data_IF_820590611851
#
_entry.id   IF_820590611851
#
_cell.length_a   1.000
_cell.length_b   1.000
_cell.length_c   1.000
_cell.angle_alpha   90.00
_cell.angle_beta   90.00
_cell.angle_gamma   90.00
#
_symmetry.space_group_name_H-M   'P 1'
#
loop_
_entity.id
_entity.type
_entity.pdbx_description
1 polymer ?
#
# COMPACT_ATOMS: atom_id res chain seq x y z
N UNK A 1 24.91 -10.93 16.02
CA UNK A 1 24.94 -11.92 14.48
C UNK A 1 24.01 -11.94 13.60
N UNK A 2 22.68 -11.47 13.64
CA UNK A 2 21.26 -11.43 13.05
C UNK A 2 21.61 -10.13 12.09
N UNK A 3 21.86 -9.26 13.23
CA UNK A 3 21.50 -7.78 12.26
C UNK A 3 22.64 -7.18 11.51
N UNK A 4 24.04 -7.96 11.68
CA UNK A 4 25.37 -7.77 10.73
C UNK A 4 25.34 -8.60 9.52
N UNK A 5 24.79 -10.02 9.96
CA UNK A 5 24.22 -11.18 8.49
C UNK A 5 23.79 -9.88 7.67
N UNK A 6 21.97 -9.72 8.44
CA UNK A 6 21.30 -8.65 7.44
C UNK A 6 21.75 -7.58 6.88
N UNK A 7 22.68 -6.99 7.16
CA UNK A 7 23.05 -5.69 7.16
C UNK A 7 24.28 -6.10 5.56
N UNK A 8 24.68 -7.45 5.49
CA UNK A 8 25.30 -7.88 4.21
C UNK A 8 24.88 -8.40 3.11
N UNK A 9 24.05 -8.50 3.27
CA UNK A 9 23.01 -8.42 1.80
C UNK A 9 22.30 -7.62 1.12
N UNK A 10 22.55 -8.48 -0.14
CA UNK A 10 22.01 -7.71 -1.25
C UNK A 10 20.53 -6.75 -1.01
N UNK A 11 20.18 -5.47 -1.63
CA UNK A 11 18.74 -5.00 -1.53
C UNK A 11 18.01 -6.47 -2.14
N UNK A 12 18.50 -7.06 -3.31
CA UNK A 12 17.24 -8.05 -4.12
C UNK A 12 17.25 -9.62 -3.09
N UNK A 13 18.30 -9.99 -1.86
CA UNK A 13 18.29 -10.88 -1.24
C UNK A 13 17.15 -10.18 0.01
N UNK A 14 17.50 -9.11 0.59
CA UNK A 14 16.54 -8.36 1.80
C UNK A 14 15.46 -8.73 1.34
N UNK A 15 14.92 -8.26 -0.05
CA UNK A 15 13.54 -8.55 -0.81
C UNK A 15 12.69 -9.90 -0.70
N UNK A 16 13.71 -11.01 -0.71
CA UNK A 16 13.25 -12.26 -1.20
C UNK A 16 13.15 -12.88 0.17
N UNK A 17 13.91 -12.11 1.60
CA UNK A 17 13.54 -12.38 3.08
C UNK A 17 12.12 -11.88 3.36
N UNK A 18 11.68 -10.05 2.89
CA UNK A 18 10.68 -9.85 2.96
C UNK A 18 9.39 -10.48 2.73
N UNK A 19 9.44 -11.33 1.04
CA UNK A 19 8.78 -11.83 0.56
C UNK A 19 8.54 -13.09 1.55
N UNK A 20 9.27 -13.92 1.70
CA UNK A 20 9.29 -14.83 2.42
C UNK A 20 8.72 -14.50 4.08
N UNK A 21 9.04 -14.02 4.95
CA UNK A 21 8.48 -13.81 5.96
C UNK A 21 7.11 -13.32 5.70
N UNK A 22 6.43 -12.77 5.12
CA UNK A 22 5.14 -12.63 4.40
C UNK A 22 4.53 -14.50 4.42
N UNK A 23 5.26 -15.14 3.85
CA UNK A 23 4.83 -16.41 3.75
C UNK A 23 4.47 -17.62 5.24
N UNK A 24 5.05 -16.83 6.23
CA UNK A 24 5.56 -17.27 7.38
C UNK A 24 4.55 -16.56 8.50
N UNK A 25 3.77 -15.28 7.68
CA UNK A 25 2.85 -14.72 8.54
C UNK A 25 3.63 -13.90 9.28
N UNK A 26 4.56 -13.49 9.64
CA UNK A 26 5.50 -12.72 10.28
C UNK A 26 5.57 -11.43 10.13
N UNK A 27 4.46 -10.14 10.61
CA UNK A 27 4.50 -9.09 10.61
C UNK A 27 5.64 -8.17 11.50
N UNK A 28 6.10 -8.83 12.53
CA UNK A 28 7.25 -8.15 13.78
C UNK A 28 8.48 -8.40 12.58
N UNK A 29 8.28 -9.58 11.98
CA UNK A 29 9.99 -9.72 11.14
C UNK A 29 9.66 -8.99 10.24
N UNK A 30 8.78 -8.65 9.36
CA UNK A 30 9.03 -7.72 8.23
C UNK A 30 8.82 -6.46 7.89
N UNK A 31 8.79 -5.72 9.59
CA UNK A 31 8.43 -4.60 10.12
C UNK A 31 10.19 -4.39 10.10
N UNK A 32 10.47 -5.48 10.85
CA UNK A 32 12.02 -5.28 11.59
C UNK A 32 13.18 -5.45 10.44
N UNK A 33 12.94 -6.06 9.17
CA UNK A 33 13.63 -6.17 8.18
C UNK A 33 13.74 -4.91 7.37
N UNK A 34 12.51 -3.95 7.26
CA UNK A 34 12.66 -2.88 6.75
C UNK A 34 12.89 -1.78 7.76
N UNK A 35 12.85 -1.77 8.69
CA UNK A 35 13.71 -1.05 10.48
C UNK A 35 15.11 -1.22 9.78
N UNK A 36 15.58 -2.42 9.40
CA UNK A 36 17.25 -2.41 9.56
C UNK A 36 17.29 -2.53 7.57
N UNK A 37 16.97 -1.62 6.75
CA UNK A 37 17.49 -1.41 5.38
C UNK A 37 16.62 -2.54 4.55
N UNK A 38 16.12 -3.23 4.70
CA UNK A 38 14.97 -4.07 3.50
C UNK A 38 14.56 -2.88 2.63
N UNK A 39 14.61 -2.72 1.12
CA UNK A 39 13.82 -1.67 0.61
C UNK A 39 12.30 -2.04 0.35
N UNK A 40 11.06 -1.32 0.43
CA UNK A 40 10.24 -1.71 0.05
C UNK A 40 9.81 -0.45 -0.65
N UNK A 41 9.66 -1.01 -1.73
CA UNK A 41 8.63 -0.50 -2.87
C UNK A 41 7.25 -0.42 -2.94
N UNK A 42 6.48 0.66 -4.03
CA UNK A 42 4.81 0.03 -4.15
C UNK A 42 5.15 -1.49 -4.71
N UNK A 43 6.12 -1.61 -5.48
CA UNK A 43 5.51 -3.22 -6.14
C UNK A 43 5.87 -4.30 -5.47
N UNK A 44 6.87 -4.45 -4.26
CA UNK A 44 6.75 -5.21 -3.27
C UNK A 44 5.90 -5.13 -2.25
N UNK A 45 5.65 -3.85 -2.10
CA UNK A 45 4.44 -3.75 -0.97
C UNK A 45 3.25 -4.01 -1.36
N UNK A 46 2.85 -3.82 -2.65
CA UNK A 46 1.53 -5.03 -3.38
C UNK A 46 1.39 -6.21 -3.39
N UNK A 47 2.49 -6.74 -3.68
CA UNK A 47 2.57 -8.33 -3.41
C UNK A 47 2.51 -8.65 -2.01
N UNK A 48 3.29 -7.99 -1.09
CA UNK A 48 3.02 -8.20 0.78
C UNK A 48 1.19 -8.12 0.66
N UNK A 49 0.80 -6.98 0.75
CA UNK A 49 -0.51 -6.72 1.04
C UNK A 49 -1.50 -7.63 -0.01
N UNK A 50 -1.51 -7.83 -1.13
CA UNK A 50 -2.34 -9.10 -1.92
C UNK A 50 -2.07 -10.38 -1.81
N UNK A 51 -2.51 -11.08 -1.50
CA UNK A 51 -3.07 -12.49 -1.40
C UNK A 51 -3.75 -12.56 -2.47
N UNK A 52 -3.29 -12.86 -3.76
CA UNK A 52 -3.88 -13.20 -4.98
C UNK A 52 -4.31 -14.64 -4.23
N UNK A 53 -5.55 -15.60 -4.69
CA UNK A 53 -5.81 -16.63 -4.65
C UNK A 53 -4.62 -17.72 -5.24
N UNK A 54 -3.97 -17.94 -4.25
CA UNK A 54 -3.10 -19.17 -4.69
C UNK A 54 -3.72 -20.36 -4.65
N UNK A 55 -3.59 -20.72 -5.94
CA UNK A 55 -4.56 -22.07 -6.18
C UNK A 55 -5.15 -22.73 -5.24
N UNK A 56 -6.18 -23.12 -4.71
CA UNK A 56 -6.45 -24.45 -3.56
C UNK A 56 -6.13 -24.32 -2.27
N UNK A 57 -5.69 -22.78 -1.68
CA UNK A 57 -6.15 -22.25 -0.20
C UNK A 57 -7.33 -21.57 -0.18
N UNK A 58 -7.78 -22.17 0.97
CA UNK A 58 -9.22 -21.69 1.51
C UNK A 58 -8.55 -20.30 2.59
N UNK A 59 -9.55 -18.98 2.21
CA UNK A 59 -9.37 -18.48 2.87
C UNK A 59 -9.14 -18.28 4.31
N UNK A 60 -7.98 -17.54 4.37
CA UNK A 60 -7.94 -17.08 6.15
C UNK A 60 -5.99 -16.19 6.11
N UNK A 61 -5.82 -15.59 5.08
CA UNK A 61 -4.41 -15.14 5.03
C UNK A 61 -4.93 -13.69 5.59
N UNK A 62 -3.83 -13.26 6.73
CA UNK A 62 -4.37 -11.67 6.88
C UNK A 62 -3.70 -11.34 6.23
N UNK A 63 -4.41 -10.19 5.38
CA UNK A 63 -4.11 -9.06 4.19
C UNK A 63 -3.31 -7.72 5.18
N UNK A 64 -1.96 -8.17 5.08
CA UNK A 64 -0.65 -7.19 5.39
C UNK A 64 -1.04 -5.85 4.74
N UNK A 65 -2.03 -5.29 4.65
CA UNK A 65 -2.45 -3.82 4.45
C UNK A 65 -1.39 -2.82 5.04
N UNK A 66 -1.23 -3.09 6.09
CA UNK A 66 -0.35 -2.02 7.32
C UNK A 66 1.14 -2.15 6.29
N UNK A 67 1.25 -3.17 6.03
CA UNK A 67 2.97 -3.07 5.25
C UNK A 67 2.74 -1.46 4.77
N UNK A 68 1.60 -1.43 4.01
CA UNK A 68 1.61 0.25 3.24
C UNK A 68 1.57 1.66 3.81
N UNK A 69 1.32 1.53 5.15
CA UNK A 69 2.04 2.59 6.30
C UNK A 69 3.28 2.53 6.11
N UNK A 70 3.98 1.58 6.17
CA UNK A 70 5.65 1.62 6.38
C UNK A 70 6.32 2.36 4.58
N UNK A 71 5.17 2.28 4.26
CA UNK A 71 5.69 3.38 2.86
C UNK A 71 6.04 4.85 2.84
N UNK A 72 7.10 5.31 2.05
CA UNK A 72 7.05 6.81 2.38
C UNK A 72 5.84 7.06 1.60
N UNK A 73 5.66 8.78 1.87
CA UNK A 73 4.38 9.10 1.14
C UNK A 73 4.72 9.11 -0.17
N UNK A 74 5.28 9.74 -0.65
CA UNK A 74 5.34 9.34 -2.36
C UNK A 74 5.34 8.18 -2.58
N UNK A 75 5.29 7.14 -2.45
CA UNK A 75 4.94 6.02 -2.96
C UNK A 75 3.78 5.41 -2.54
N UNK A 76 3.11 5.98 -1.69
CA UNK A 76 1.28 5.38 -1.00
C UNK A 76 1.05 6.88 -2.02
N UNK A 77 1.82 7.66 -2.23
CA UNK A 77 0.73 8.26 -3.47
C UNK A 77 0.10 7.94 -4.63
N UNK A 78 1.97 6.80 -5.18
CA UNK A 78 1.75 6.10 -6.40
C UNK A 78 0.72 5.06 -6.00
N UNK A 79 1.22 4.23 -4.88
CA UNK A 79 0.10 3.19 -4.84
C UNK A 79 -1.61 3.71 -4.99
N UNK A 80 -1.96 4.75 -4.13
CA UNK A 80 -3.08 5.58 -4.56
C UNK A 80 -3.12 5.83 -6.08
N UNK A 81 -2.53 6.09 -6.87
CA UNK A 81 -2.62 6.72 -8.25
C UNK A 81 -3.15 5.51 -9.58
N UNK A 82 -1.88 3.87 -8.70
CA UNK A 82 -2.16 3.28 -9.61
C UNK A 82 -3.10 2.71 -9.06
N UNK A 83 -3.64 2.37 -8.22
CA UNK A 83 -4.80 1.54 -7.61
C UNK A 83 -5.87 1.93 -7.88
N UNK A 84 -6.10 3.35 -8.30
CA UNK A 84 -7.36 4.00 -9.17
C UNK A 84 -7.30 4.26 -10.87
N UNK A 85 -6.37 3.72 -11.05
CA UNK A 85 -6.35 2.99 -12.39
C UNK A 85 -6.83 1.80 -13.20
N UNK A 86 -7.49 1.60 -14.51
CA UNK A 86 -8.32 0.96 -14.46
C UNK A 86 -8.38 -1.13 -14.35
N UNK A 87 -6.74 -1.57 -13.87
CA UNK A 87 -6.05 -2.59 -14.11
C UNK A 87 -6.28 -3.38 -13.04
N UNK A 88 -6.49 -3.01 -11.47
CA UNK A 88 -5.97 -3.23 -10.29
C UNK A 88 -6.92 -3.77 -9.85
N UNK A 89 -7.72 -4.66 -9.03
CA UNK A 89 -8.14 -4.89 -8.09
C UNK A 89 -8.08 -4.99 -6.76
N UNK A 90 -7.00 -3.84 -6.86
CA UNK A 90 -6.71 -3.15 -5.29
C UNK A 90 -7.74 -2.31 -4.28
N UNK A 91 -8.85 -2.27 -5.15
CA UNK A 91 -9.53 -1.07 -4.19
C UNK A 91 -9.76 -1.36 -2.88
N UNK A 92 -9.75 -2.42 -2.12
CA UNK A 92 -9.47 -2.35 -0.96
C UNK A 92 -8.13 -2.18 -0.19
N UNK A 93 -6.86 -2.10 -0.97
CA UNK A 93 -5.94 -1.66 -0.67
C UNK A 93 -5.92 0.19 -0.75
N UNK A 94 -6.24 0.47 -1.59
CA UNK A 94 -6.30 1.78 -1.74
C UNK A 94 -7.32 2.61 -0.69
N UNK A 95 -8.52 1.74 0.09
CA UNK A 95 -9.24 2.14 0.51
C UNK A 95 -8.42 2.47 1.71
N UNK A 96 -8.23 1.29 2.17
CA UNK A 96 -7.26 1.51 3.07
C UNK A 96 -6.48 1.88 4.13
N UNK A 97 -5.51 2.62 2.46
CA UNK A 97 -4.14 3.63 2.71
C UNK A 97 -5.05 4.67 2.54
N UNK A 98 -5.88 4.97 2.00
CA UNK A 98 -6.62 6.52 2.04
C UNK A 98 -6.87 6.63 3.49
N UNK A 99 -7.40 5.64 4.15
CA UNK A 99 -8.57 5.45 4.74
C UNK A 99 -7.34 5.89 6.78
N UNK A 100 -6.31 4.81 6.92
CA UNK A 100 -5.44 4.30 8.00
C UNK A 100 -4.27 5.16 7.24
N UNK A 101 -3.87 5.99 6.42
CA UNK A 101 -2.75 6.55 6.52
C UNK A 101 -2.86 8.51 6.48
N UNK A 102 -1.88 9.01 6.75
CA UNK A 102 -1.31 10.01 6.77
C UNK A 102 -1.00 10.72 5.58
N UNK A 103 -1.37 11.89 4.76
CA UNK A 103 -0.92 12.66 3.47
C UNK A 103 -0.29 13.93 3.87
N UNK A 104 0.62 14.55 4.54
CA UNK A 104 1.08 15.45 5.16
C UNK A 104 1.38 16.34 4.36
N UNK A 105 1.67 16.63 3.07
CA UNK A 105 2.06 16.94 1.93
C UNK A 105 0.52 17.32 1.14
N UNK A 106 0.90 19.01 1.07
CA UNK A 106 -0.64 19.51 0.07
C UNK A 106 -0.50 18.74 -1.50
N UNK A 107 0.74 19.02 -1.86
CA UNK A 107 1.24 18.20 -3.25
C UNK A 107 1.08 16.91 -3.54
N UNK A 108 1.03 16.16 -2.53
CA UNK A 108 0.61 15.13 -2.30
C UNK A 108 -0.90 14.73 -2.68
N UNK A 109 -1.72 15.29 -1.55
CA UNK A 109 -3.24 15.29 -1.45
C UNK A 109 -3.64 16.15 -2.89
N UNK A 110 -2.60 16.81 -3.79
CA UNK A 110 -3.05 17.60 -4.82
C UNK A 110 -3.02 16.58 -6.40
N UNK A 111 -1.75 15.94 -5.83
CA UNK A 111 -1.45 14.74 -6.98
C UNK A 111 -2.53 13.25 -6.68
N UNK A 112 -3.08 12.86 -5.47
CA UNK A 112 -4.37 12.09 -5.53
C UNK A 112 -5.81 12.23 -5.86
N UNK A 113 -6.05 13.98 -5.51
CA UNK A 113 -7.15 14.70 -6.23
C UNK A 113 -7.16 14.61 -7.73
N UNK A 114 -6.07 14.78 -8.10
CA UNK A 114 -5.84 14.54 -10.17
C UNK A 114 -6.02 13.45 -10.47
N UNK A 115 -5.26 12.50 -10.04
CA UNK A 115 -5.70 11.06 -9.95
C UNK A 115 -7.24 10.44 -10.15
N UNK A 116 -7.93 11.05 -9.23
CA UNK A 116 -9.06 10.54 -8.46
C UNK A 116 -10.41 11.00 -9.89
N UNK A 117 -9.45 12.83 -10.41
CA UNK A 117 -10.31 13.17 -11.70
C UNK A 117 -10.22 12.17 -12.46
N UNK A 118 -9.04 11.83 -13.21
CA UNK A 118 -8.72 11.32 -14.18
C UNK A 118 -9.19 9.65 -14.13
N UNK A 119 -9.95 9.00 -12.90
CA UNK A 119 -9.96 7.78 -12.71
C UNK A 119 -11.54 7.07 -13.60
N UNK A 120 -11.98 6.31 -13.47
CA UNK A 120 -12.76 5.70 -15.04
C UNK A 120 -13.68 5.77 -13.58
N UNK A 121 -15.23 6.25 -14.03
CA UNK A 121 -16.70 6.89 -13.36
C UNK A 121 -16.92 5.58 -12.57
N UNK A 122 -16.52 4.26 -12.49
CA UNK A 122 -16.79 2.99 -12.09
C UNK A 122 -16.20 3.24 -10.77
N UNK A 123 -14.96 3.69 -10.93
CA UNK A 123 -14.26 3.81 -9.76
C UNK A 123 -13.93 4.68 -8.86
N UNK A 124 -14.45 5.87 -9.16
CA UNK A 124 -15.00 6.90 -8.76
C UNK A 124 -16.09 7.22 -7.77
N UNK A 125 -16.77 6.03 -8.50
CA UNK A 125 -18.39 6.09 -7.97
C UNK A 125 -17.69 4.75 -6.89
N UNK A 126 -17.48 3.94 -7.07
CA UNK A 126 -17.11 2.91 -5.58
C UNK A 126 -16.36 3.38 -4.70
N UNK A 127 -15.37 4.40 -4.80
CA UNK A 127 -14.61 5.56 -3.95
C UNK A 127 -15.64 5.97 -3.48
N UNK A 128 -16.32 6.75 -3.84
CA UNK A 128 -17.49 7.54 -3.13
C UNK A 128 -18.46 7.00 -3.04
N UNK A 129 -18.71 5.71 -2.98
CA UNK A 129 -19.56 4.57 -1.70
C UNK A 129 -18.76 4.30 -0.93
N UNK A 130 -17.61 4.01 -0.59
CA UNK A 130 -16.75 3.38 -0.03
C UNK A 130 -15.77 4.20 1.38
N UNK A 131 -15.69 4.94 0.86
CA UNK A 131 -14.41 5.73 1.40
C UNK A 131 -15.36 6.79 2.78
N UNK A 132 -15.61 6.20 3.63
CA UNK A 132 -16.59 6.88 4.81
C UNK A 132 -16.15 8.17 5.54
N UNK A 133 -14.60 8.17 5.82
CA UNK A 133 -14.05 8.95 6.67
C UNK A 133 -14.40 10.53 6.03
N UNK A 134 -14.91 11.49 6.98
CA UNK A 134 -15.29 12.15 6.39
C UNK A 134 -14.63 13.47 5.82
N UNK A 135 -13.43 13.89 6.97
CA UNK A 135 -12.44 14.68 6.58
C UNK A 135 -11.70 13.81 5.30
N UNK A 136 -11.20 13.34 5.16
CA UNK A 136 -10.77 12.52 4.43
C UNK A 136 -11.67 12.41 2.74
N UNK A 137 -12.43 12.54 2.54
CA UNK A 137 -13.67 12.44 1.23
C UNK A 137 -13.77 14.32 1.39
N UNK A 138 -13.85 15.28 1.68
CA UNK A 138 -13.72 16.57 1.76
C UNK A 138 -12.53 16.88 1.09
N UNK A 139 -11.18 16.35 1.17
CA UNK A 139 -9.99 16.79 0.66
C UNK A 139 -10.10 16.07 -0.85
N UNK A 140 -10.45 14.71 -0.72
CA UNK A 140 -10.48 13.66 -1.65
C UNK A 140 -11.32 14.44 -2.89
N UNK A 141 -12.70 14.89 -2.57
CA UNK A 141 -13.65 15.33 -3.89
C UNK A 141 -13.49 16.50 -3.40
N UNK A 142 -13.78 17.59 -3.18
CA UNK A 142 -13.87 19.11 -2.78
C UNK A 142 -12.12 19.67 -3.37
N UNK A 143 -12.52 20.49 -4.24
CA UNK A 143 -11.86 21.66 -5.12
C UNK A 143 -11.57 23.05 -3.60
N UNK A 144 -10.29 22.84 -3.98
CA UNK A 144 -9.14 23.82 -3.20
C UNK A 144 -9.81 25.15 -3.72
N UNK A 145 -10.39 25.95 -3.12
CA UNK A 145 -10.85 27.31 -3.58
C UNK A 145 -9.63 28.26 -4.09
#
# INVERSE_FOLDING_TARGET
MVRQFFQRRSDQEKRKYLVAARRVCQISLMRWMIENGAPLDVTTAINICWTGRFYGMKQDYPTYVEVAWWLKESDRVSLVAEGLSYKNHHHMLLLWVLENTFFQHASSRSAIRRAIKTAPTDTIQWLSENLLAPAIRAWCFEDEH
#
